data_IF_604324995835
#
_entry.id   IF_604324995835
#
_cell.length_a   1.000
_cell.length_b   1.000
_cell.length_c   1.000
_cell.angle_alpha   90.00
_cell.angle_beta   90.00
_cell.angle_gamma   90.00
#
_symmetry.space_group_name_H-M   'P 1'
#
loop_
_entity.id
_entity.type
_entity.pdbx_description
1 polymer ?
#
# COMPACT_ATOMS: atom_id res chain seq x y z
N UNK A 1 -10.37 -8.74 19.90
CA UNK A 1 -11.35 -7.56 19.33
C UNK A 1 -12.30 -8.48 18.64
N UNK A 2 -13.37 -8.39 18.78
CA UNK A 2 -14.21 -9.76 18.28
C UNK A 2 -14.88 -8.76 17.03
N UNK A 3 -14.61 -7.60 17.12
CA UNK A 3 -15.63 -6.45 16.08
C UNK A 3 -14.62 -6.44 15.12
N UNK A 4 -14.77 -7.19 13.77
CA UNK A 4 -13.57 -6.88 12.38
C UNK A 4 -14.71 -6.49 11.43
N UNK A 5 -13.63 -5.21 10.18
CA UNK A 5 -14.46 -4.97 8.98
C UNK A 5 -13.55 -5.39 8.25
N UNK A 6 -13.94 -6.20 6.97
CA UNK A 6 -13.05 -6.46 5.92
C UNK A 6 -13.74 -5.41 4.40
N UNK A 7 -12.79 -4.79 4.11
CA UNK A 7 -13.07 -4.45 2.74
C UNK A 7 -12.90 -5.21 1.52
N UNK A 8 -13.36 -5.45 0.86
CA UNK A 8 -13.58 -6.76 -0.10
C UNK A 8 -13.68 -6.22 -1.59
N UNK A 9 -12.31 -6.08 -2.42
CA UNK A 9 -12.54 -5.61 -3.76
C UNK A 9 -13.08 -7.01 -4.64
N UNK A 10 -13.15 -7.69 -4.42
CA UNK A 10 -13.53 -8.78 -5.61
C UNK A 10 -11.94 -9.07 -6.50
N UNK A 11 -12.97 -10.36 -7.34
CA UNK A 11 -12.21 -10.77 -8.24
C UNK A 11 -11.23 -9.66 -9.02
N UNK A 12 -10.38 -9.56 -9.51
CA UNK A 12 -9.48 -8.74 -10.51
C UNK A 12 -10.02 -8.60 -12.17
N UNK A 13 -10.18 -10.34 -12.53
CA UNK A 13 -10.56 -10.33 -14.01
C UNK A 13 -12.10 -10.86 -14.30
N UNK A 14 -13.11 -10.67 -13.37
CA UNK A 14 -14.22 -10.94 -13.47
C UNK A 14 -15.30 -10.29 -12.56
N UNK A 15 -16.64 -10.31 -13.17
CA UNK A 15 -17.33 -9.61 -11.68
C UNK A 15 -18.34 -10.41 -11.01
N UNK A 16 -18.64 -10.02 -9.90
CA UNK A 16 -19.38 -10.96 -8.57
C UNK A 16 -18.13 -11.08 -7.98
N UNK A 17 -18.25 -12.43 -7.08
CA UNK A 17 -17.07 -12.90 -6.08
C UNK A 17 -17.96 -11.97 -4.54
N UNK A 18 -16.82 -12.03 -4.06
CA UNK A 18 -17.10 -11.70 -2.61
C UNK A 18 -16.85 -10.07 -2.34
N UNK A 19 -17.27 -9.10 -3.42
CA UNK A 19 -17.39 -7.75 -3.49
C UNK A 19 -18.66 -7.04 -2.06
N UNK A 20 -17.78 -6.22 -1.67
CA UNK A 20 -18.25 -5.96 -0.20
C UNK A 20 -17.63 -5.77 1.11
N UNK A 21 -18.34 -4.69 2.00
CA UNK A 21 -18.02 -4.81 3.05
C UNK A 21 -18.58 -5.87 4.12
N UNK A 22 -17.67 -6.23 4.82
CA UNK A 22 -17.96 -7.47 5.59
C UNK A 22 -18.11 -7.30 6.95
N UNK A 23 -18.57 -7.55 8.30
CA UNK A 23 -18.05 -7.87 9.53
C UNK A 23 -18.35 -8.87 10.35
N UNK A 24 -17.44 -8.97 10.68
CA UNK A 24 -17.73 -10.16 12.28
C UNK A 24 -17.84 -9.39 13.23
N UNK A 25 -18.22 -10.10 14.03
CA UNK A 25 -18.55 -9.37 15.28
C UNK A 25 -18.33 -10.98 16.57
N UNK A 26 -17.44 -12.03 15.87
CA UNK A 26 -17.08 -13.36 16.55
C UNK A 26 -15.89 -13.44 16.42
N UNK A 27 -14.67 -12.14 16.45
CA UNK A 27 -13.23 -12.47 15.93
C UNK A 27 -13.21 -13.19 14.80
N UNK A 28 -14.01 -13.22 13.42
CA UNK A 28 -13.69 -13.40 12.20
C UNK A 28 -13.96 -15.24 12.11
N UNK A 29 -15.00 -15.98 13.34
CA UNK A 29 -15.30 -16.97 12.75
C UNK A 29 -16.73 -17.08 11.93
N UNK A 30 -17.40 -16.32 11.81
CA UNK A 30 -18.33 -15.63 10.91
C UNK A 30 -18.16 -14.34 10.79
N UNK A 31 -19.15 -14.56 9.30
CA UNK A 31 -19.05 -13.16 8.22
C UNK A 31 -20.53 -12.85 7.70
N UNK A 32 -20.64 -11.27 7.86
CA UNK A 32 -21.96 -10.66 7.61
C UNK A 32 -21.72 -9.62 6.13
N UNK A 33 -22.37 -10.11 5.35
CA UNK A 33 -21.95 -8.77 4.00
C UNK A 33 -22.58 -7.49 4.37
N UNK A 34 -22.08 -6.31 4.93
CA UNK A 34 -22.96 -5.16 5.30
C UNK A 34 -23.16 -4.12 4.27
N UNK A 35 -22.54 -4.29 3.15
CA UNK A 35 -22.55 -3.24 1.92
C UNK A 35 -22.00 -4.11 0.90
N UNK A 36 -23.21 -3.53 -0.25
CA UNK A 36 -22.81 -4.25 -1.36
C UNK A 36 -23.32 -3.05 -2.28
N UNK A 37 -22.87 -3.04 -3.29
CA UNK A 37 -22.82 -1.98 -4.39
C UNK A 37 -23.55 -2.72 -5.15
N UNK A 38 -22.51 -3.19 -6.43
CA UNK A 38 -23.15 -4.21 -7.99
C UNK A 38 -22.08 -5.45 -7.44
N UNK A 39 -22.17 -6.05 -9.00
CA UNK A 39 -21.39 -7.52 -9.05
C UNK A 39 -19.41 -6.67 -9.47
N UNK A 40 -19.74 -5.51 -9.80
CA UNK A 40 -18.77 -5.11 -10.57
C UNK A 40 -18.09 -3.95 -9.61
N UNK A 41 -18.46 -3.47 -8.23
CA UNK A 41 -18.33 -2.72 -7.33
C UNK A 41 -17.46 -3.36 -6.15
N UNK A 42 -16.59 -3.14 -5.73
CA UNK A 42 -16.09 -3.54 -4.39
C UNK A 42 -15.71 -2.13 -3.45
N UNK A 43 -15.42 -2.95 -2.52
CA UNK A 43 -14.88 -1.56 -1.26
C UNK A 43 -13.20 -2.05 -1.07
N UNK A 44 -12.75 -0.74 -1.20
CA UNK A 44 -11.69 -0.54 -1.35
C UNK A 44 -10.88 0.04 0.13
N UNK A 45 -11.61 0.63 0.64
CA UNK A 45 -11.34 1.36 2.37
C UNK A 45 -12.41 1.41 2.84
N UNK A 46 -11.99 1.22 3.86
CA UNK A 46 -12.83 1.43 5.33
C UNK A 46 -11.97 1.92 6.65
N UNK A 47 -12.86 3.21 7.11
CA UNK A 47 -12.34 3.88 8.56
C UNK A 47 -13.43 4.20 9.86
N UNK A 48 -12.74 3.60 10.67
CA UNK A 48 -14.19 4.10 12.29
C UNK A 48 -13.60 4.69 12.55
N UNK A 49 -14.45 5.98 13.21
CA UNK A 49 -14.05 6.63 14.07
C UNK A 49 -13.59 5.77 15.67
N UNK A 50 -12.36 6.65 16.00
CA UNK A 50 -11.90 6.16 17.40
C UNK A 50 -12.56 6.69 18.67
N UNK A 51 -13.16 7.53 18.53
CA UNK A 51 -14.23 8.29 19.32
C UNK A 51 -15.16 7.81 19.48
N UNK A 52 -15.99 7.16 18.16
CA UNK A 52 -17.32 6.69 18.11
C UNK A 52 -17.18 5.80 17.43
N UNK A 53 -17.34 4.41 17.85
CA UNK A 53 -17.36 3.30 17.19
C UNK A 53 -18.46 2.77 15.63
N UNK A 54 -19.74 3.82 16.26
CA UNK A 54 -21.00 3.67 15.76
C UNK A 54 -20.58 4.54 14.08
N UNK A 55 -19.58 5.14 13.52
CA UNK A 55 -19.31 5.61 12.61
C UNK A 55 -18.39 5.39 12.06
N UNK A 56 -18.83 4.88 10.29
CA UNK A 56 -17.53 4.09 9.85
C UNK A 56 -17.75 4.91 8.39
N UNK A 57 -16.93 4.89 7.82
CA UNK A 57 -16.47 5.30 6.60
C UNK A 57 -16.18 4.53 5.38
N UNK A 58 -16.79 4.17 4.29
CA UNK A 58 -16.29 3.29 3.15
C UNK A 58 -16.13 3.64 2.20
N UNK A 59 -14.68 3.50 1.10
CA UNK A 59 -14.47 3.99 -0.18
C UNK A 59 -15.06 2.83 -1.08
N UNK A 60 -15.95 3.09 -2.45
CA UNK A 60 -16.62 2.40 -3.20
C UNK A 60 -15.00 2.52 -4.71
N UNK A 61 -15.27 1.03 -5.40
CA UNK A 61 -14.18 1.15 -6.31
C UNK A 61 -14.59 0.17 -7.75
N UNK A 62 -14.29 0.70 -7.97
CA UNK A 62 -14.78 -0.21 -9.80
C UNK A 62 -13.24 -0.78 -10.18
N UNK A 63 -13.37 -1.75 -10.14
CA UNK A 63 -11.59 -2.60 -10.81
C UNK A 63 -11.43 -3.62 -11.45
N UNK A 64 -11.59 -3.56 -12.78
CA UNK A 64 -11.15 -5.21 -13.18
C UNK A 64 -10.31 -4.76 -14.62
N UNK A 65 -9.31 -5.96 -14.24
CA UNK A 65 -8.65 -6.29 -15.52
C UNK A 65 -9.13 -7.07 -16.72
N UNK A 66 -8.54 -6.40 -17.98
CA UNK A 66 -8.93 -7.55 -19.10
C UNK A 66 -7.26 -7.65 -20.16
N UNK A 67 -7.23 -8.39 -21.09
CA UNK A 67 -6.07 -8.08 -21.97
C UNK A 67 -5.94 -6.77 -22.58
N UNK A 68 -4.86 -6.29 -22.36
CA UNK A 68 -4.64 -4.60 -22.62
C UNK A 68 -5.09 -3.62 -21.30
N UNK A 69 -6.19 -3.90 -21.29
CA UNK A 69 -7.70 -3.06 -20.76
C UNK A 69 -6.99 -3.13 -18.69
N UNK A 70 -6.75 -1.86 -18.34
CA UNK A 70 -7.64 -1.52 -16.93
C UNK A 70 -8.59 -0.49 -16.43
N UNK A 71 -9.58 -1.29 -16.27
CA UNK A 71 -10.74 -0.42 -15.36
C UNK A 71 -10.70 0.06 -13.93
N UNK A 72 -10.35 1.62 -13.89
CA UNK A 72 -9.70 1.81 -12.74
C UNK A 72 -10.96 3.25 -12.14
N UNK A 73 -11.99 2.51 -12.39
CA UNK A 73 -13.18 3.70 -11.82
C UNK A 73 -14.14 3.47 -12.69
N UNK A 74 -15.28 3.94 -11.85
CA UNK A 74 -16.69 3.98 -12.40
C UNK A 74 -17.42 4.85 -11.83
N UNK A 75 -18.68 4.69 -12.55
CA UNK A 75 -19.36 6.02 -11.79
C UNK A 75 -20.53 5.43 -10.30
N UNK A 76 -19.91 3.97 -10.18
CA UNK A 76 -20.26 3.96 -8.86
C UNK A 76 -19.69 4.41 -7.90
N UNK A 77 -18.11 4.25 -7.98
CA UNK A 77 -17.73 4.90 -6.63
C UNK A 77 -17.88 6.33 -6.61
N UNK A 78 -17.26 6.12 -5.03
CA UNK A 78 -17.97 7.01 -4.29
C UNK A 78 -17.41 6.91 -2.24
N UNK A 79 -17.96 7.83 -1.58
CA UNK A 79 -17.79 7.56 -0.22
C UNK A 79 -19.52 7.04 0.23
N UNK A 80 -19.06 6.47 1.23
CA UNK A 80 -20.72 5.72 1.83
C UNK A 80 -20.10 6.17 3.33
N UNK A 81 -21.15 6.64 4.65
CA UNK A 81 -21.20 6.71 5.75
C UNK A 81 -22.50 5.69 6.57
N UNK A 82 -21.93 5.38 7.58
CA UNK A 82 -22.68 4.32 8.57
C UNK A 82 -22.39 5.56 9.63
N UNK A 83 -23.54 5.42 10.21
CA UNK A 83 -23.54 5.65 12.11
C UNK A 83 -24.13 5.07 13.06
N UNK A 84 -24.38 3.99 12.44
CA UNK A 84 -24.98 2.42 13.55
C UNK A 84 -24.24 1.48 13.22
N UNK A 85 -22.93 1.84 12.93
CA UNK A 85 -21.53 -0.06 12.93
C UNK A 85 -21.78 -0.56 11.77
N UNK A 86 -22.25 0.02 10.61
CA UNK A 86 -22.73 -0.32 9.40
C UNK A 86 -23.85 -1.68 8.92
N UNK A 87 -25.15 -1.41 9.98
CA UNK A 87 -26.50 -1.89 9.77
C UNK A 87 -26.98 -1.27 8.44
N UNK A 88 -26.55 0.40 8.79
CA UNK A 88 -27.26 1.50 7.44
C UNK A 88 -25.98 1.87 6.75
N UNK A 89 -26.19 2.79 5.32
CA UNK A 89 -25.12 3.09 4.74
C UNK A 89 -26.07 4.46 3.75
N UNK A 90 -25.32 5.45 4.04
CA UNK A 90 -25.44 7.02 2.90
C UNK A 90 -24.59 6.71 2.08
N UNK A 91 -25.00 7.12 0.78
CA UNK A 91 -23.79 7.85 0.07
C UNK A 91 -23.51 9.46 0.25
N UNK A 92 -22.57 9.36 0.14
CA UNK A 92 -22.26 11.20 0.57
C UNK A 92 -21.94 11.85 -1.12
N UNK A 93 -22.43 12.68 -1.01
CA UNK A 93 -22.34 14.09 -2.56
C UNK A 93 -21.84 15.14 -2.55
N UNK A 94 -22.48 15.49 -1.21
CA UNK A 94 -22.34 17.02 -0.99
C UNK A 94 -20.73 17.74 -1.29
N UNK A 95 -20.67 18.53 -2.50
CA UNK A 95 -19.08 18.51 -2.54
C UNK A 95 -18.13 17.61 -2.90
N UNK A 96 -18.35 16.46 -2.90
CA UNK A 96 -17.81 15.36 -3.85
C UNK A 96 -18.13 15.43 -5.64
N UNK A 97 -16.98 14.78 -6.09
CA UNK A 97 -16.76 14.84 -7.35
C UNK A 97 -17.75 13.58 -8.16
N UNK A 98 -18.40 13.78 -8.96
CA UNK A 98 -19.45 12.87 -9.70
C UNK A 98 -18.72 12.45 -10.98
N UNK A 99 -19.83 11.29 -11.13
CA UNK A 99 -19.08 10.43 -12.69
C UNK A 99 -18.16 9.55 -12.47
N UNK A 100 -17.03 8.97 -13.28
CA UNK A 100 -16.32 8.22 -12.84
C UNK A 100 -15.14 8.60 -11.75
N UNK A 101 -15.15 7.85 -11.01
CA UNK A 101 -14.36 8.00 -9.57
C UNK A 101 -13.71 6.56 -9.42
N UNK A 102 -12.29 6.72 -9.59
CA UNK A 102 -11.05 5.80 -9.50
C UNK A 102 -11.08 5.28 -7.96
N UNK A 103 -9.80 4.69 -6.97
CA UNK A 103 -9.88 4.34 -5.50
C UNK A 103 -9.75 5.80 -4.99
N UNK A 104 -9.98 5.84 -3.80
CA UNK A 104 -10.40 6.69 -2.70
C UNK A 104 -9.58 6.24 -1.39
N UNK A 105 -8.74 6.93 -0.88
CA UNK A 105 -8.33 6.74 0.61
C UNK A 105 -8.78 7.93 1.03
N UNK A 106 -8.98 7.38 2.61
CA UNK A 106 -10.08 7.62 3.89
C UNK A 106 -8.86 7.66 5.00
N UNK A 107 -9.86 9.13 5.87
CA UNK A 107 -8.79 9.23 7.29
C UNK A 107 -9.56 9.60 7.58
N UNK A 108 -9.75 9.61 9.17
CA UNK A 108 -10.69 10.56 10.36
C UNK A 108 -9.59 11.20 10.75
N UNK A 109 -9.62 12.38 11.24
CA UNK A 109 -8.65 13.09 11.85
C UNK A 109 -8.89 12.51 13.28
N UNK A 110 -7.50 11.92 13.83
CA UNK A 110 -7.93 11.85 15.49
C UNK A 110 -7.86 13.11 16.74
N UNK A 111 -7.35 13.98 16.39
CA UNK A 111 -8.07 15.30 17.41
C UNK A 111 -9.23 15.47 16.79
N UNK A 112 -10.52 15.52 15.69
CA UNK A 112 -11.45 16.06 15.50
C UNK A 112 -12.59 15.12 14.81
N UNK A 113 -13.49 14.10 15.47
CA UNK A 113 -13.92 13.08 14.81
C UNK A 113 -14.73 13.52 13.79
N UNK A 114 -15.15 15.04 13.99
CA UNK A 114 -15.91 16.13 12.95
C UNK A 114 -15.13 15.93 11.31
N UNK A 115 -13.45 15.73 11.55
CA UNK A 115 -13.05 16.55 10.44
C UNK A 115 -12.67 14.82 9.93
N UNK A 116 -12.89 14.57 8.10
CA UNK A 116 -12.38 13.48 7.30
C UNK A 116 -11.65 13.89 6.05
N UNK A 117 -11.07 13.30 5.33
CA UNK A 117 -10.03 13.49 4.96
C UNK A 117 -10.29 12.20 3.87
N UNK A 118 -10.07 12.54 2.56
CA UNK A 118 -9.95 11.80 1.28
C UNK A 118 -9.36 12.46 0.21
N UNK A 119 -8.60 11.45 -0.43
CA UNK A 119 -7.75 11.45 -1.61
C UNK A 119 -8.71 10.69 -2.50
N UNK A 120 -8.87 11.37 -3.64
CA UNK A 120 -10.02 10.68 -4.66
C UNK A 120 -9.49 10.92 -6.09
N UNK A 121 -9.50 9.55 -6.25
CA UNK A 121 -8.92 9.54 -7.57
C UNK A 121 -9.98 9.77 -9.05
N UNK A 122 -10.26 10.60 -9.87
CA UNK A 122 -11.03 10.71 -10.72
C UNK A 122 -10.67 11.72 -11.96
N UNK A 123 -11.24 12.28 -12.87
CA UNK A 123 -11.25 13.02 -13.89
C UNK A 123 -10.13 14.28 -13.85
N UNK A 124 -9.32 14.97 -14.48
CA UNK A 124 -8.60 15.64 -14.35
C UNK A 124 -8.71 17.05 -13.44
N UNK A 125 -10.32 17.47 -13.78
CA UNK A 125 -10.45 18.82 -13.09
C UNK A 125 -11.18 17.85 -11.86
N UNK A 126 -11.25 17.17 -11.09
CA UNK A 126 -11.99 16.63 -10.06
C UNK A 126 -11.38 15.88 -8.97
N UNK A 127 -10.02 15.18 -9.53
CA UNK A 127 -9.27 14.39 -8.91
C UNK A 127 -8.67 15.20 -7.53
N UNK A 128 -7.94 15.00 -6.71
CA UNK A 128 -7.78 15.38 -5.64
C UNK A 128 -8.07 15.04 -4.23
N UNK A 129 -7.43 16.02 -3.45
CA UNK A 129 -7.72 15.81 -1.79
C UNK A 129 -8.46 16.91 -1.06
N UNK A 130 -9.56 16.12 -1.05
CA UNK A 130 -10.97 16.43 -0.37
C UNK A 130 -10.52 16.52 1.48
N UNK A 131 -11.41 17.38 2.29
CA UNK A 131 -11.50 17.49 3.69
C UNK A 131 -13.02 17.12 3.98
N UNK A 132 -13.28 17.54 4.98
CA UNK A 132 -14.61 17.34 5.54
C UNK A 132 -14.65 18.39 6.71
N UNK A 133 -15.11 19.09 7.26
CA UNK A 133 -15.42 19.40 8.86
C UNK A 133 -16.59 19.28 9.79
N UNK A 134 -17.63 18.64 8.74
CA UNK A 134 -19.12 18.26 9.39
C UNK A 134 -19.07 16.90 9.37
N UNK A 135 -18.23 15.79 9.72
CA UNK A 135 -18.78 14.57 9.68
C UNK A 135 -19.08 13.86 8.28
N UNK A 136 -18.42 14.29 7.17
CA UNK A 136 -18.88 13.72 5.70
C UNK A 136 -19.80 14.69 5.22
N UNK A 137 -20.72 15.35 5.92
CA UNK A 137 -21.87 16.03 5.38
C UNK A 137 -21.65 16.65 4.46
N UNK A 138 -20.59 17.69 4.33
CA UNK A 138 -20.09 18.41 2.89
C UNK A 138 -18.93 18.32 2.96
N UNK A 139 -18.25 18.26 1.23
CA UNK A 139 -16.96 18.17 1.22
C UNK A 139 -16.35 19.63 0.31
N UNK A 140 -15.04 19.52 1.04
CA UNK A 140 -14.50 20.66 0.04
C UNK A 140 -12.70 20.35 -0.42
N UNK A 141 -12.61 20.70 -1.36
CA UNK A 141 -11.43 20.11 -2.46
C UNK A 141 -10.68 21.28 -1.87
N UNK A 142 -9.45 20.79 -1.22
CA UNK A 142 -8.20 21.32 -0.87
C UNK A 142 -7.12 21.38 -1.59
N UNK A 143 -6.76 20.85 -2.73
CA UNK A 143 -5.85 20.60 -3.98
C UNK A 143 -6.09 19.62 -4.49
N UNK A 144 -5.54 19.61 -5.72
CA UNK A 144 -5.31 18.70 -6.86
C UNK A 144 -4.21 17.91 -6.98
N UNK A 145 -3.30 17.67 -5.86
CA UNK A 145 -2.93 16.71 -5.15
C UNK A 145 -3.54 15.24 -5.55
N UNK A 146 -2.19 14.33 -5.81
CA UNK A 146 -2.64 13.13 -6.19
C UNK A 146 -1.43 12.33 -6.48
N UNK A 147 -1.29 11.13 -5.93
CA UNK A 147 -0.79 9.79 -5.82
C UNK A 147 -0.22 9.68 -7.46
N UNK A 148 0.95 9.16 -7.72
CA UNK A 148 1.62 8.75 -8.78
C UNK A 148 1.01 7.37 -9.51
N UNK A 149 0.79 6.88 -8.89
CA UNK A 149 -0.24 5.18 -9.12
C UNK A 149 -0.87 4.69 -8.21
N UNK A 150 -2.19 5.07 -8.31
CA UNK A 150 -3.49 4.87 -7.48
C UNK A 150 -3.73 3.22 -7.45
N UNK A 151 -3.65 2.38 -8.28
CA UNK A 151 -3.45 0.67 -8.17
C UNK A 151 -3.20 0.52 -6.93
N UNK A 152 -1.80 1.17 -6.36
CA UNK A 152 -1.28 0.55 -5.29
C UNK A 152 -1.19 1.42 -4.28
N UNK A 153 -1.39 2.86 -3.98
CA UNK A 153 -1.09 4.09 -3.49
C UNK A 153 -2.49 4.92 -3.56
N UNK A 154 -3.00 5.31 -2.56
CA UNK A 154 -3.86 6.25 -2.16
C UNK A 154 -4.25 6.71 -0.42
N UNK A 155 -3.67 5.98 0.06
CA UNK A 155 -3.61 5.66 1.85
C UNK A 155 -3.07 6.95 2.26
N UNK A 156 -3.78 7.63 3.38
CA UNK A 156 -3.29 8.59 3.83
C UNK A 156 -3.78 8.58 5.12
N UNK A 157 -2.42 9.00 6.14
CA UNK A 157 -2.25 8.83 7.72
C UNK A 157 -1.90 10.33 8.03
N UNK A 158 -3.18 11.04 8.66
CA UNK A 158 -3.22 11.72 9.45
C UNK A 158 -2.60 11.76 11.26
N UNK A 159 -1.66 12.62 11.16
CA UNK A 159 -0.92 12.68 12.61
C UNK A 159 -1.44 12.41 13.57
N UNK A 160 -1.46 11.36 14.46
CA UNK A 160 -1.92 11.79 15.76
C UNK A 160 -1.77 12.93 16.87
N UNK A 161 -0.54 13.94 16.91
CA UNK A 161 0.18 14.76 17.18
C UNK A 161 -0.49 16.40 17.00
N UNK A 162 -0.28 16.16 15.61
CA UNK A 162 -0.57 17.61 15.06
C UNK A 162 -1.89 17.57 14.01
N UNK A 163 -3.01 18.71 14.70
CA UNK A 163 -4.43 19.00 13.41
C UNK A 163 -3.48 19.44 12.54
N UNK A 164 -4.75 18.79 11.40
CA UNK A 164 -4.49 18.89 9.99
C UNK A 164 -3.13 18.70 9.07
N UNK A 165 -2.51 17.76 10.11
CA UNK A 165 -0.97 16.76 9.54
C UNK A 165 -1.42 15.75 8.71
N UNK A 166 -1.10 15.71 7.70
CA UNK A 166 -1.56 14.42 6.97
C UNK A 166 -0.04 13.63 6.23
N UNK A 167 0.03 12.66 6.14
CA UNK A 167 0.72 11.68 5.38
C UNK A 167 0.14 11.14 4.56
N UNK A 168 0.84 11.22 3.24
CA UNK A 168 0.25 10.56 2.20
C UNK A 168 1.70 9.70 1.62
N UNK A 169 1.20 8.12 1.59
CA UNK A 169 2.18 7.33 1.21
C UNK A 169 1.46 6.63 -0.78
N UNK A 170 3.01 6.91 -1.09
CA UNK A 170 3.27 6.63 -2.74
C UNK A 170 4.56 6.28 -2.65
N UNK A 171 4.95 5.84 -4.29
CA UNK A 171 6.37 5.78 -4.64
C UNK A 171 7.18 7.04 -3.92
N UNK A 172 6.60 8.11 -3.63
CA UNK A 172 7.49 8.95 -3.19
C UNK A 172 6.26 9.33 -2.10
N UNK A 173 6.71 9.48 -0.41
CA UNK A 173 5.95 9.89 -0.08
C UNK A 173 5.92 11.70 0.70
N UNK A 174 4.61 11.93 1.30
CA UNK A 174 4.87 13.61 0.58
C UNK A 174 3.89 13.77 2.23
N UNK A 175 4.01 14.78 2.50
CA UNK A 175 3.34 15.63 3.70
C UNK A 175 2.40 16.81 3.54
N UNK A 176 1.19 16.63 4.39
CA UNK A 176 0.63 18.40 4.28
C UNK A 176 0.97 18.59 6.25
N UNK A 177 0.38 19.69 6.33
CA UNK A 177 0.65 20.54 7.46
C UNK A 177 -0.62 21.32 7.91
N UNK A 178 -1.07 21.91 6.48
CA UNK A 178 -2.53 22.63 6.27
C UNK A 178 -3.44 22.37 5.92
N UNK A 179 -3.82 20.94 6.02
CA UNK A 179 -5.21 20.28 5.76
C UNK A 179 -5.43 19.92 4.55
N UNK A 180 -4.53 19.84 3.73
CA UNK A 180 -4.53 19.15 2.08
C UNK A 180 -4.10 20.52 1.28
N UNK A 181 -3.93 21.86 1.52
CA UNK A 181 -3.72 22.85 0.54
C UNK A 181 -2.46 22.81 -0.42
N UNK A 182 -1.40 21.76 0.49
CA UNK A 182 -0.57 22.10 -0.02
C UNK A 182 0.61 20.70 0.31
N UNK A 183 1.21 20.16 -0.28
CA UNK A 183 1.90 18.88 0.10
C UNK A 183 3.87 19.33 -0.06
N UNK A 184 4.47 18.76 0.71
CA UNK A 184 5.55 18.63 0.62
C UNK A 184 5.78 17.00 0.31
N UNK A 185 7.15 16.77 -0.36
CA UNK A 185 8.04 15.89 -0.38
C UNK A 185 8.78 15.11 0.72
N UNK A 186 8.70 14.18 1.62
CA UNK A 186 9.48 13.81 2.12
C UNK A 186 10.96 13.32 1.93
N UNK A 187 12.03 13.56 2.80
CA UNK A 187 12.77 12.63 2.46
C UNK A 187 13.19 11.64 2.34
N UNK A 188 14.06 11.00 1.62
CA UNK A 188 13.79 9.31 1.56
C UNK A 188 15.23 8.85 0.59
N UNK A 189 16.12 9.79 0.91
CA UNK A 189 17.68 9.53 0.22
C UNK A 189 18.10 8.09 0.60
N UNK A 190 17.79 7.94 2.18
CA UNK A 190 18.52 6.42 2.49
C UNK A 190 17.18 5.54 2.70
N UNK A 191 16.29 5.68 2.45
CA UNK A 191 15.05 4.65 2.71
C UNK A 191 14.84 3.86 1.41
N UNK A 192 13.92 3.26 0.96
CA UNK A 192 13.51 2.57 -0.11
C UNK A 192 12.07 2.85 -0.33
N UNK A 193 11.94 3.51 -1.58
CA UNK A 193 10.54 3.91 -2.56
C UNK A 193 9.42 2.60 -1.71
N UNK A 194 8.37 3.23 -2.30
CA UNK A 194 7.05 2.37 -2.82
C UNK A 194 6.45 2.29 -1.11
N UNK A 195 6.06 3.34 -0.57
CA UNK A 195 5.46 3.45 0.69
C UNK A 195 4.17 2.76 1.24
N UNK A 196 3.87 1.79 2.05
CA UNK A 196 2.41 1.29 1.93
C UNK A 196 1.80 1.71 3.85
N UNK A 197 2.52 1.76 4.66
CA UNK A 197 1.84 2.33 5.90
C UNK A 197 2.39 2.34 6.76
N UNK A 198 1.84 3.47 7.71
CA UNK A 198 2.96 4.42 8.73
C UNK A 198 1.95 3.75 9.87
N UNK A 199 3.45 3.87 11.01
CA UNK A 199 2.63 3.34 12.32
C UNK A 199 3.43 4.63 13.34
N UNK A 200 2.93 5.49 14.04
CA UNK A 200 2.74 6.11 15.04
C UNK A 200 3.08 5.90 15.93
N UNK A 201 4.03 6.43 17.15
CA UNK A 201 4.09 5.98 18.80
C UNK A 201 3.18 7.35 19.12
N UNK A 202 2.11 6.79 19.54
CA UNK A 202 1.55 7.51 20.36
C UNK A 202 1.77 8.99 21.69
N UNK A 203 2.50 7.80 21.85
CA UNK A 203 4.10 8.95 23.29
C UNK A 203 4.46 9.59 22.88
N UNK A 204 5.53 9.44 22.09
CA UNK A 204 6.59 10.07 21.15
C UNK A 204 6.41 10.27 19.66
N UNK A 205 6.21 11.76 19.38
CA UNK A 205 5.93 11.95 18.23
C UNK A 205 6.91 12.18 17.21
N UNK A 206 8.22 12.11 17.60
CA UNK A 206 9.50 12.00 17.11
C UNK A 206 9.67 10.60 16.18
N UNK A 207 8.71 9.78 17.27
CA UNK A 207 8.89 8.45 16.32
C UNK A 207 8.63 7.50 15.27
N UNK A 208 8.41 7.12 14.25
CA UNK A 208 7.70 7.15 13.37
C UNK A 208 7.87 6.13 12.70
N UNK A 209 7.35 5.09 12.31
CA UNK A 209 7.49 3.70 11.38
C UNK A 209 7.04 3.35 10.37
N UNK A 210 7.53 3.42 9.33
CA UNK A 210 6.97 2.68 7.65
C UNK A 210 7.45 1.42 7.40
N UNK A 211 6.40 0.90 6.24
CA UNK A 211 6.46 0.10 5.75
C UNK A 211 6.50 -0.07 3.99
N UNK A 212 7.87 -0.42 3.50
CA UNK A 212 7.86 -0.38 1.88
C UNK A 212 7.99 -1.77 1.19
N UNK A 213 8.35 -1.59 -0.33
CA UNK A 213 8.73 -2.80 -0.76
C UNK A 213 10.08 -3.14 -0.30
N UNK A 214 10.90 -2.19 0.00
CA UNK A 214 12.09 -2.62 0.81
C UNK A 214 12.01 -3.26 1.86
N UNK A 215 11.09 -3.17 2.57
CA UNK A 215 10.80 -3.45 4.17
C UNK A 215 10.36 -2.30 5.09
N UNK A 216 10.88 -2.39 6.36
CA UNK A 216 10.61 -1.22 7.41
C UNK A 216 11.75 -0.43 7.74
N UNK A 217 11.35 0.59 7.31
CA UNK A 217 11.89 1.86 8.18
C UNK A 217 11.48 3.06 9.48
N UNK A 218 12.54 2.80 10.04
CA UNK A 218 11.86 3.42 11.27
C UNK A 218 12.75 5.20 11.37
N UNK A 219 11.77 6.20 12.09
CA UNK A 219 12.53 7.81 12.07
C UNK A 219 12.25 7.97 14.00
N UNK A 220 13.21 8.68 14.02
CA UNK A 220 13.00 9.57 15.19
C UNK A 220 13.35 11.02 15.27
N UNK A 221 12.84 11.42 14.36
CA UNK A 221 13.11 13.06 14.25
C UNK A 221 11.70 13.36 13.22
N UNK A 222 11.17 12.83 12.76
CA UNK A 222 10.02 12.82 12.08
C UNK A 222 10.21 12.96 10.51
N UNK A 223 10.46 11.87 10.28
CA UNK A 223 10.23 11.01 8.69
C UNK A 223 11.88 12.07 8.80
N UNK A 224 12.75 13.00 9.03
CA UNK A 224 13.96 13.74 8.64
C UNK A 224 15.17 12.47 7.93
N UNK A 225 15.53 11.77 8.50
CA UNK A 225 16.26 10.86 8.58
C UNK A 225 15.62 9.34 9.36
N UNK A 226 16.19 8.37 8.21
CA UNK A 226 15.74 7.08 8.15
C UNK A 226 16.85 5.85 8.86
N UNK A 227 16.47 4.89 9.66
CA UNK A 227 17.04 3.78 9.44
C UNK A 227 16.23 2.40 9.30
N UNK A 228 16.88 1.53 8.52
CA UNK A 228 16.47 0.28 8.22
C UNK A 228 16.44 -0.76 9.02
N UNK A 229 15.50 -1.64 9.21
CA UNK A 229 15.48 -2.79 10.51
C UNK A 229 16.02 -3.92 9.37
N UNK A 230 16.98 -4.49 9.46
CA UNK A 230 17.80 -5.32 8.77
C UNK A 230 17.98 -6.78 9.06
N UNK A 231 17.06 -6.75 10.35
CA UNK A 231 17.05 -8.07 11.28
C UNK A 231 15.86 -9.38 10.68
N UNK A 232 15.11 -9.24 9.92
CA UNK A 232 13.67 -9.30 9.68
C UNK A 232 14.53 -10.34 8.67
N UNK A 233 13.92 -12.12 9.36
CA UNK A 233 14.45 -13.17 8.10
C UNK A 233 13.48 -13.33 7.27
N UNK A 234 13.48 -12.40 6.68
CA UNK A 234 12.08 -12.41 5.22
C UNK A 234 12.85 -11.83 4.33
N UNK A 235 12.70 -13.21 3.05
CA UNK A 235 13.30 -12.67 1.38
C UNK A 235 11.83 -13.22 0.70
N UNK A 236 11.75 -12.89 -0.39
CA UNK A 236 10.65 -14.01 -1.68
C UNK A 236 11.57 -13.56 -2.30
N UNK A 237 12.05 -14.92 -3.35
CA UNK A 237 12.44 -14.75 -4.53
C UNK A 237 11.93 -15.35 -5.74
N UNK A 238 11.43 -14.51 -6.66
CA UNK A 238 10.86 -15.52 -7.98
C UNK A 238 11.43 -16.72 -8.24
N UNK A 239 12.57 -16.63 -8.69
CA UNK A 239 13.56 -18.11 -9.26
C UNK A 239 14.90 -18.37 -8.26
N UNK A 240 14.97 -19.52 -7.98
CA UNK A 240 16.31 -19.67 -7.29
C UNK A 240 17.15 -20.81 -8.55
N UNK A 241 18.08 -20.39 -8.52
CA UNK A 241 19.59 -20.87 -9.41
C UNK A 241 20.44 -21.50 -8.29
N UNK A 242 21.08 -22.41 -8.77
CA UNK A 242 22.34 -22.74 -8.07
C UNK A 242 23.44 -22.81 -9.06
N UNK A 243 25.05 -22.75 -8.50
CA UNK A 243 26.32 -23.01 -8.89
C UNK A 243 26.67 -24.76 -8.66
N UNK A 244 27.73 -25.34 -9.50
CA UNK A 244 27.95 -26.55 -9.61
C UNK A 244 29.89 -26.54 -8.40
N UNK A 245 30.15 -25.27 -7.89
CA UNK A 245 30.84 -24.95 -7.00
C UNK A 245 31.19 -25.87 -5.80
N UNK A 246 32.54 -26.26 -5.93
CA UNK A 246 32.77 -27.29 -4.33
C UNK A 246 33.38 -26.61 -3.44
N UNK A 247 33.42 -26.80 -2.23
CA UNK A 247 33.25 -28.01 -1.38
C UNK A 247 31.15 -27.85 -1.40
N UNK A 248 30.99 -26.69 -1.63
CA UNK A 248 29.69 -26.28 -1.47
C UNK A 248 28.89 -25.67 -2.34
N UNK A 249 28.06 -25.55 -3.37
CA UNK A 249 27.40 -24.59 -4.04
C UNK A 249 26.77 -23.44 -3.30
N UNK A 250 26.72 -22.50 -4.02
CA UNK A 250 26.14 -21.01 -3.96
C UNK A 250 24.15 -21.37 -4.68
N UNK A 251 23.77 -20.42 -3.57
CA UNK A 251 22.21 -20.48 -4.13
C UNK A 251 22.05 -18.64 -4.94
N UNK A 252 21.57 -18.64 -5.74
CA UNK A 252 21.20 -17.47 -5.97
C UNK A 252 19.72 -16.83 -6.42
N UNK A 253 19.10 -15.92 -6.59
CA UNK A 253 17.90 -15.38 -6.66
C UNK A 253 17.46 -13.88 -7.12
N UNK A 254 16.60 -13.80 -7.67
CA UNK A 254 15.82 -12.53 -7.50
C UNK A 254 14.83 -12.01 -6.71
N UNK A 255 14.68 -10.84 -6.71
CA UNK A 255 13.60 -10.26 -5.99
C UNK A 255 13.24 -9.01 -6.57
N UNK A 256 11.91 -9.29 -6.41
CA UNK A 256 11.34 -7.44 -6.75
C UNK A 256 11.59 -6.35 -5.92
N UNK A 257 11.76 -5.22 -6.94
CA UNK A 257 12.58 -4.27 -6.47
C UNK A 257 14.01 -3.95 -5.41
N UNK A 258 13.89 -5.15 -5.25
CA UNK A 258 15.24 -5.52 -3.84
C UNK A 258 16.20 -6.21 -4.52
N UNK A 259 16.53 -6.22 -5.81
CA UNK A 259 18.18 -7.13 -6.31
C UNK A 259 17.85 -8.11 -6.72
N UNK A 260 19.12 -8.83 -7.44
CA UNK A 260 19.20 -9.88 -7.22
C UNK A 260 20.56 -10.71 -6.26
N UNK A 261 20.60 -11.20 -6.19
CA UNK A 261 21.60 -11.98 -4.87
C UNK A 261 22.15 -13.42 -4.66
N UNK A 262 23.69 -13.26 -4.57
CA UNK A 262 24.22 -15.09 -4.64
C UNK A 262 24.70 -14.87 -2.82
N UNK A 263 24.62 -15.99 -2.65
CA UNK A 263 25.65 -16.41 -0.96
C UNK A 263 25.60 -17.96 -1.20
N UNK A 264 26.04 -18.66 -0.26
CA UNK A 264 26.92 -20.05 0.25
C UNK A 264 25.65 -20.60 0.80
N UNK A 265 25.67 -21.81 0.42
CA UNK A 265 24.53 -22.97 1.01
C UNK A 265 25.14 -23.54 2.43
N UNK A 266 26.52 -23.42 2.54
CA UNK A 266 26.65 -23.76 3.63
C UNK A 266 28.14 -23.05 4.34
N UNK A 267 28.47 -22.91 5.56
CA UNK A 267 29.08 -22.39 6.60
C UNK A 267 29.76 -22.96 7.39
N UNK A 268 31.32 -22.65 7.72
CA UNK A 268 31.65 -23.03 8.45
C UNK A 268 31.54 -22.06 9.97
N UNK A 269 31.07 -20.94 9.86
CA UNK A 269 30.69 -19.99 10.83
C UNK A 269 29.68 -20.87 12.06
N UNK A 270 30.22 -20.68 12.71
CA UNK A 270 29.03 -21.24 14.14
C UNK A 270 27.81 -20.41 14.10
N UNK A 271 27.80 -19.12 13.85
CA UNK A 271 26.48 -19.32 14.14
C UNK A 271 25.47 -18.51 12.22
N UNK A 272 26.11 -19.50 11.63
CA UNK A 272 25.75 -19.89 10.57
C UNK A 272 25.84 -19.09 9.52
N UNK A 273 25.04 -18.53 8.62
CA UNK A 273 25.11 -17.67 7.04
C UNK A 273 24.91 -16.75 7.52
N UNK A 274 25.37 -15.91 7.38
CA UNK A 274 24.88 -14.26 7.95
C UNK A 274 24.81 -13.06 6.70
N UNK A 275 24.04 -12.38 7.24
CA UNK A 275 24.01 -11.22 5.74
C UNK A 275 25.23 -10.84 5.09
N UNK A 276 26.45 -10.64 5.84
CA UNK A 276 27.95 -10.34 4.83
C UNK A 276 28.04 -11.55 4.42
N UNK A 277 27.81 -12.72 4.04
CA UNK A 277 27.95 -13.83 3.11
C UNK A 277 27.28 -13.70 1.89
N UNK A 278 26.21 -12.68 1.84
CA UNK A 278 25.43 -13.16 0.53
C UNK A 278 26.46 -11.19 -0.34
N UNK A 279 26.20 -11.68 -1.73
CA UNK A 279 26.30 -10.49 -2.92
C UNK A 279 25.45 -10.00 -3.50
N UNK A 280 25.63 -9.03 -4.35
CA UNK A 280 24.37 -8.54 -4.91
C UNK A 280 25.25 -8.95 -6.19
N UNK A 281 24.21 -9.68 -6.91
CA UNK A 281 25.03 -9.85 -8.70
C UNK A 281 24.45 -8.80 -9.60
N UNK A 282 23.11 -8.21 -9.36
CA UNK A 282 22.68 -7.07 -10.31
C UNK A 282 21.38 -6.41 -9.41
N UNK A 283 21.66 -4.94 -9.72
CA UNK A 283 20.70 -4.06 -8.81
C UNK A 283 19.24 -4.15 -9.64
N UNK A 284 18.18 -3.36 -8.70
CA UNK A 284 17.03 -3.55 -9.36
C UNK A 284 16.20 -4.65 -8.87
N UNK A 285 14.99 -4.82 -10.38
CA UNK A 285 13.79 -5.58 -10.07
C UNK A 285 14.79 -7.17 -10.38
N UNK A 286 15.18 -7.43 -9.39
CA UNK A 286 15.76 -8.79 -9.64
C UNK A 286 15.15 -10.13 -10.06
N UNK A 287 14.81 -11.07 -10.89
CA UNK A 287 14.01 -11.86 -11.64
C UNK A 287 14.92 -13.00 -11.12
N UNK A 288 16.07 -13.18 -12.29
CA UNK A 288 16.75 -15.01 -12.07
C UNK A 288 18.14 -14.62 -12.60
N UNK A 289 19.07 -15.13 -11.45
CA UNK A 289 20.55 -15.65 -11.73
C UNK A 289 20.98 -17.02 -12.53
N UNK A 290 21.59 -17.29 -13.38
CA UNK A 290 21.78 -18.26 -14.27
C UNK A 290 23.34 -18.23 -13.70
N UNK A 291 24.41 -19.63 -13.83
CA UNK A 291 25.42 -19.79 -13.22
C UNK A 291 25.69 -20.90 -14.98
N UNK A 292 27.01 -20.50 -15.56
CA UNK A 292 27.42 -21.23 -16.18
C UNK A 292 27.87 -22.20 -15.83
N UNK A 293 27.69 -23.31 -16.42
CA UNK A 293 27.71 -24.72 -15.76
C UNK A 293 28.98 -25.33 -15.98
N UNK A 294 29.80 -24.85 -16.55
CA UNK A 294 31.32 -25.22 -17.13
C UNK A 294 32.15 -23.91 -15.98
N UNK A 295 31.97 -22.92 -15.55
CA UNK A 295 32.55 -21.71 -14.59
C UNK A 295 31.45 -21.32 -13.69
N UNK A 296 32.08 -21.09 -12.51
CA UNK A 296 30.99 -20.54 -11.78
C UNK A 296 31.26 -19.63 -11.16
N UNK A 297 32.21 -18.88 -12.09
CA UNK A 297 32.47 -17.14 -11.93
C UNK A 297 31.94 -16.18 -13.14
N UNK A 298 31.06 -17.10 -13.85
CA UNK A 298 30.40 -16.27 -14.98
C UNK A 298 28.84 -16.79 -14.67
N UNK A 299 28.36 -15.10 -14.46
CA UNK A 299 26.67 -15.22 -13.90
C UNK A 299 26.00 -14.51 -15.27
N UNK A 300 24.58 -15.27 -15.54
CA UNK A 300 23.98 -14.23 -16.31
C UNK A 300 22.86 -13.96 -14.89
N UNK A 301 22.45 -12.78 -15.50
CA UNK A 301 21.49 -11.89 -14.57
C UNK A 301 20.08 -11.30 -14.96
N UNK A 302 18.91 -11.50 -15.26
CA UNK A 302 17.65 -11.30 -15.89
C UNK A 302 17.29 -9.98 -14.51
N UNK A 303 17.14 -8.65 -15.08
CA UNK A 303 15.77 -8.40 -14.58
C UNK A 303 14.59 -8.38 -14.55
N UNK A 304 13.56 -7.73 -14.37
CA UNK A 304 12.22 -8.51 -14.79
C UNK A 304 11.77 -7.67 -15.60
N UNK A 305 11.88 -6.64 -15.77
CA UNK A 305 11.88 -5.84 -17.63
C UNK A 305 12.17 -6.35 -18.88
N UNK A 306 13.40 -7.06 -18.47
CA UNK A 306 14.20 -7.56 -19.59
C UNK A 306 13.07 -9.09 -19.81
N UNK A 307 12.74 -10.08 -18.66
CA UNK A 307 12.15 -11.08 -18.97
C UNK A 307 10.78 -11.07 -19.53
N UNK A 308 9.95 -9.97 -19.72
CA UNK A 308 9.22 -9.51 -19.77
C UNK A 308 8.63 -9.46 -21.63
N UNK A 309 10.21 -8.61 -21.84
CA UNK A 309 9.71 -8.36 -23.00
C UNK A 309 10.00 -9.50 -23.85
N UNK A 310 10.93 -10.61 -23.06
CA UNK A 310 11.11 -12.08 -24.56
C UNK A 310 10.19 -12.41 -24.35
N UNK A 311 8.84 -12.76 -23.48
CA UNK A 311 7.72 -13.52 -23.28
C UNK A 311 6.85 -12.44 -24.19
N UNK A 312 6.97 -11.60 -24.10
CA UNK A 312 6.06 -10.84 -25.25
C UNK A 312 6.46 -11.23 -27.14
N UNK A 313 7.35 -12.00 -27.16
CA UNK A 313 7.33 -12.19 -28.67
C UNK A 313 7.94 -13.40 -29.05
N UNK A 314 7.50 -14.52 -27.92
CA UNK A 314 7.24 -15.80 -28.39
C UNK A 314 5.98 -16.26 -28.09
#
# INVERSE_FOLDING_TARGET
TDNIYVAAQGPLWRSGGQRGLYNSNDGGKSWNRILHVSDDTGISDVVMDQNDNDILYASTYQRRRHFGILVAGGPEGGIYKSVDRGQTWKKLKAGLPGGDIGRIGLAISPQKSNVVYALITAKEETKGFYRSGDYGETWKKMSDYQVVDSQYYVEIFPDPHQFDKIYSVDMRSYVTEDGGKTFERIPEDTKHVDSHDILFDLNDPDYIMISCDGGIYESFDRMKTWRFIDNLPIIQLYRVGIDNQKPFYNVYGGTQDNDSFGGPSRTKNRSGIRNSDWFVTTGGDGFQVRVDPTDPNILYTCLLYTSDAADEFM
#
